data_IF_601545059066
#
_entry.id   IF_601545059066
#
_cell.length_a   1.000
_cell.length_b   1.000
_cell.length_c   1.000
_cell.angle_alpha   90.00
_cell.angle_beta   90.00
_cell.angle_gamma   90.00
#
_symmetry.space_group_name_H-M   'P 1'
#
loop_
_entity.id
_entity.type
_entity.pdbx_description
1 polymer ?
#
# COMPACT_ATOMS: atom_id res chain seq x y z
N UNK A 1 -4.81 16.49 -5.00
CA UNK A 1 -4.49 15.70 -4.86
C UNK A 1 -5.15 15.02 -3.42
N UNK A 2 -5.88 13.92 -3.68
CA UNK A 2 -6.54 13.23 -2.39
C UNK A 2 -5.95 12.35 -2.15
N UNK A 3 -5.57 11.23 -1.29
CA UNK A 3 -5.35 9.86 -0.56
C UNK A 3 -5.86 9.47 0.56
N UNK A 4 -6.13 8.26 0.42
CA UNK A 4 -7.41 7.96 1.23
C UNK A 4 -7.22 6.64 1.67
N UNK A 5 -6.80 5.98 3.12
CA UNK A 5 -5.51 4.87 3.31
C UNK A 5 -6.91 4.34 4.58
N UNK A 6 -6.63 2.85 3.97
CA UNK A 6 -7.61 1.96 5.50
C UNK A 6 -6.87 0.51 5.62
N UNK A 7 -6.26 0.15 6.72
CA UNK A 7 -5.44 -0.77 6.90
C UNK A 7 -6.56 -1.80 6.87
N UNK A 8 -6.29 -3.43 6.37
CA UNK A 8 -6.82 -4.35 6.35
C UNK A 8 -7.03 -5.04 7.61
N UNK A 9 -6.07 -4.88 8.51
CA UNK A 9 -5.75 -5.28 9.75
C UNK A 9 -6.67 -4.59 10.79
N UNK A 10 -7.04 -6.28 11.44
CA UNK A 10 -8.29 -6.05 12.12
C UNK A 10 -7.76 -5.48 13.48
N UNK A 11 -8.67 -4.62 14.13
CA UNK A 11 -8.07 -3.63 15.56
C UNK A 11 -7.48 -4.39 16.53
N UNK A 12 -8.33 -5.58 16.98
CA UNK A 12 -7.69 -6.67 17.87
C UNK A 12 -5.97 -6.85 17.12
N UNK A 13 -6.01 -7.88 15.47
CA UNK A 13 -4.23 -7.75 15.38
C UNK A 13 -3.83 -6.24 15.46
N UNK A 14 -4.25 -5.41 15.26
CA UNK A 14 -3.92 -3.99 15.49
C UNK A 14 -3.35 -3.25 16.68
N UNK A 15 -3.87 -3.99 17.72
CA UNK A 15 -3.23 -3.64 19.13
C UNK A 15 -2.03 -4.65 19.18
N UNK A 16 -1.92 -5.96 19.01
CA UNK A 16 -0.83 -6.61 19.25
C UNK A 16 -0.04 -6.20 18.44
N UNK A 17 -0.21 -5.20 17.05
CA UNK A 17 0.95 -4.89 16.12
C UNK A 17 1.88 -4.26 16.67
N UNK A 18 1.50 -3.12 18.16
CA UNK A 18 2.03 -2.27 18.37
C UNK A 18 3.59 -2.40 19.39
N UNK A 19 3.69 -3.69 19.53
CA UNK A 19 4.81 -4.40 20.13
C UNK A 19 6.26 -3.80 19.06
N UNK A 20 7.10 -3.13 19.50
CA UNK A 20 8.39 -3.16 19.11
C UNK A 20 9.05 -3.83 18.05
N UNK A 21 9.00 -5.14 18.31
CA UNK A 21 9.95 -5.89 17.62
C UNK A 21 9.05 -6.70 16.60
N UNK A 22 7.84 -6.16 16.16
CA UNK A 22 7.07 -6.80 14.78
C UNK A 22 7.35 -5.39 13.85
N UNK A 23 8.68 -5.13 14.29
CA UNK A 23 9.16 -3.90 12.90
C UNK A 23 10.44 -4.82 12.05
N UNK A 24 10.85 -5.79 12.30
CA UNK A 24 11.52 -7.00 11.16
C UNK A 24 10.81 -8.43 10.90
N UNK A 25 10.87 -8.64 10.44
CA UNK A 25 10.35 -10.48 9.95
C UNK A 25 11.58 -11.48 11.37
N UNK A 26 12.63 -10.88 11.63
CA UNK A 26 13.47 -12.09 12.37
C UNK A 26 12.87 -11.55 13.79
N UNK A 27 12.39 -10.14 14.13
CA UNK A 27 12.36 -10.25 15.36
C UNK A 27 10.74 -10.25 15.93
N UNK A 28 9.57 -10.25 15.11
CA UNK A 28 8.21 -10.38 14.89
C UNK A 28 7.59 -11.75 14.23
N UNK A 29 8.60 -12.91 14.14
CA UNK A 29 8.19 -13.90 12.95
C UNK A 29 6.94 -15.24 14.12
N UNK A 30 7.52 -14.80 15.37
CA UNK A 30 7.06 -16.07 16.42
C UNK A 30 6.10 -15.12 17.24
N UNK A 31 5.80 -13.72 17.33
CA UNK A 31 4.68 -13.42 17.90
C UNK A 31 3.50 -12.91 17.45
N UNK A 32 2.79 -12.54 18.44
CA UNK A 32 0.98 -12.74 17.53
C UNK A 32 1.02 -11.10 17.19
N UNK A 33 0.29 -10.67 15.93
CA UNK A 33 0.09 -9.77 15.38
C UNK A 33 0.49 -9.22 14.08
N UNK A 34 0.77 -8.37 13.63
CA UNK A 34 0.85 -8.16 11.71
C UNK A 34 2.73 -7.82 12.11
N UNK A 35 3.30 -8.23 11.52
CA UNK A 35 4.67 -7.84 11.10
C UNK A 35 4.85 -6.43 10.41
N UNK A 36 5.23 -5.48 10.51
CA UNK A 36 5.14 -4.03 9.73
C UNK A 36 6.57 -4.25 9.06
N UNK A 37 7.50 -5.01 9.76
CA UNK A 37 8.93 -4.98 9.41
C UNK A 37 9.02 -5.50 7.38
N UNK A 38 8.29 -5.16 6.97
CA UNK A 38 8.30 -5.88 5.64
C UNK A 38 8.99 -4.86 4.66
N UNK A 39 9.71 -5.06 3.63
CA UNK A 39 10.57 -4.07 2.69
C UNK A 39 9.22 -3.65 1.81
N UNK A 40 8.50 -4.74 1.74
CA UNK A 40 7.29 -4.58 0.49
C UNK A 40 6.28 -5.44 0.93
N UNK A 41 5.16 -4.32 0.85
CA UNK A 41 3.78 -5.34 0.88
C UNK A 41 3.44 -5.87 -0.72
N UNK A 42 2.79 -7.01 -0.68
CA UNK A 42 2.15 -7.85 -1.55
C UNK A 42 1.25 -7.23 -2.55
N UNK A 43 1.11 -6.27 -3.72
CA UNK A 43 0.05 -5.71 -3.95
C UNK A 43 -0.26 -6.72 -4.85
N UNK A 44 -2.03 -7.37 -4.78
CA UNK A 44 -2.69 -8.10 -5.44
C UNK A 44 -3.97 -7.91 -5.07
N UNK A 45 -4.62 -7.92 -6.01
CA UNK A 45 -4.75 -7.97 -7.73
C UNK A 45 -3.46 -7.46 -8.04
N UNK A 46 -3.34 -5.89 -7.48
CA UNK A 46 -2.32 -4.85 -8.71
C UNK A 46 -2.94 -3.74 -7.78
N UNK A 47 -2.77 -2.54 -8.67
CA UNK A 47 -3.45 -1.33 -8.64
C UNK A 47 -4.65 -1.42 -9.83
N UNK A 48 -6.04 -0.60 -9.69
CA UNK A 48 -6.59 -0.75 -10.35
C UNK A 48 -7.16 0.70 -10.49
N UNK A 49 -7.67 1.03 -12.02
CA UNK A 49 -8.25 2.63 -12.71
C UNK A 49 -9.87 2.46 -11.46
N UNK A 50 -10.21 3.29 -10.99
CA UNK A 50 -11.81 3.41 -10.57
C UNK A 50 -12.25 4.01 -11.86
N UNK A 51 -12.92 3.38 -13.01
CA UNK A 51 -13.66 4.05 -13.97
C UNK A 51 -15.17 4.58 -13.48
N UNK A 52 -15.45 5.85 -13.73
CA UNK A 52 -16.65 6.69 -13.91
C UNK A 52 -16.21 7.63 -12.48
N UNK A 53 -15.11 7.62 -12.04
CA UNK A 53 -15.15 8.06 -10.35
C UNK A 53 -15.36 9.65 -10.19
N UNK A 54 -16.73 9.56 -9.49
CA UNK A 54 -17.36 10.83 -9.31
C UNK A 54 -16.15 12.34 -8.43
N UNK A 55 -15.41 11.30 -7.55
CA UNK A 55 -14.23 12.02 -6.79
C UNK A 55 -13.06 12.60 -7.73
N UNK A 56 -13.14 12.15 -9.22
CA UNK A 56 -12.21 12.41 -9.82
C UNK A 56 -12.56 13.40 -11.00
N UNK A 57 -14.17 13.45 -11.43
CA UNK A 57 -14.82 14.00 -12.05
C UNK A 57 -15.12 15.46 -10.93
N UNK A 58 -15.26 15.29 -9.73
CA UNK A 58 -15.49 16.62 -9.04
C UNK A 58 -13.99 17.45 -9.24
N UNK A 59 -12.91 16.51 -8.94
CA UNK A 59 -12.00 17.49 -9.02
C UNK A 59 -11.24 18.26 -10.38
N UNK A 60 -12.08 17.27 -11.54
CA UNK A 60 -11.78 18.23 -12.53
C UNK A 60 -12.46 18.82 -13.10
N UNK A 61 -13.93 19.11 -12.40
CA UNK A 61 -14.51 20.20 -12.89
C UNK A 61 -14.23 21.05 -11.77
N UNK A 62 -13.42 21.42 -10.96
CA UNK A 62 -12.65 22.10 -9.99
C UNK A 62 -11.86 22.68 -10.50
N UNK A 63 -11.00 22.40 -11.14
CA UNK A 63 -9.91 22.70 -11.52
C UNK A 63 -9.71 22.96 -12.77
N UNK A 64 -10.64 22.13 -13.55
CA UNK A 64 -10.51 22.59 -15.49
C UNK A 64 -9.42 21.92 -15.77
N UNK A 65 -8.83 20.71 -15.09
CA UNK A 65 -7.80 19.32 -15.81
C UNK A 65 -8.48 18.11 -15.69
N UNK A 66 -7.84 17.21 -16.54
CA UNK A 66 -8.40 15.68 -16.17
C UNK A 66 -7.65 15.30 -14.89
N UNK A 67 -8.58 14.72 -14.09
CA UNK A 67 -8.04 13.57 -13.20
C UNK A 67 -8.46 12.31 -12.86
N UNK A 68 -7.57 11.83 -12.27
CA UNK A 68 -7.85 9.97 -12.34
C UNK A 68 -8.04 9.12 -11.03
N UNK A 69 -8.59 8.03 -10.44
CA UNK A 69 -8.86 7.84 -9.27
C UNK A 69 -8.28 6.02 -9.19
N UNK A 70 -7.14 5.80 -8.61
CA UNK A 70 -7.14 4.61 -8.18
C UNK A 70 -7.77 4.14 -7.05
N UNK A 71 -7.41 2.46 -7.14
CA UNK A 71 -7.23 2.18 -6.05
C UNK A 71 -6.01 0.80 -6.39
N UNK A 72 -5.13 0.77 -4.79
CA UNK A 72 -3.94 -0.16 -4.56
C UNK A 72 -4.19 -0.81 -3.53
N UNK A 73 -4.13 -2.32 -3.91
CA UNK A 73 -4.98 -2.88 -2.68
C UNK A 73 -3.32 -4.10 -2.23
N UNK A 74 -2.73 -4.07 -0.81
CA UNK A 74 -2.12 -4.40 -0.55
C UNK A 74 -2.37 -5.65 0.45
N UNK A 75 -1.56 -6.63 1.45
CA UNK A 75 -1.68 -7.36 2.04
C UNK A 75 -2.51 -6.75 3.36
N UNK A 76 -2.09 -5.49 3.90
CA UNK A 76 -2.02 -4.49 5.04
C UNK A 76 -2.81 -3.38 5.00
N UNK A 77 -2.96 -3.00 3.41
CA UNK A 77 -3.39 -1.33 3.23
C UNK A 77 -4.45 -1.49 2.02
N UNK A 78 -5.15 -0.95 2.11
CA UNK A 78 -5.96 -0.57 0.74
C UNK A 78 -6.17 1.18 0.48
N UNK A 79 -5.36 0.90 -0.20
CA UNK A 79 -5.13 2.46 -0.88
C UNK A 79 -5.94 3.14 -2.16
N UNK A 80 -6.47 4.79 -2.03
CA UNK A 80 -7.26 5.11 -3.10
C UNK A 80 -6.55 6.41 -3.46
N UNK A 81 -5.78 6.79 -4.44
CA UNK A 81 -5.48 8.28 -4.81
C UNK A 81 -6.31 8.47 -6.09
N UNK A 82 -6.11 9.72 -5.53
CA UNK A 82 -6.94 11.03 -7.03
C UNK A 82 -5.83 11.90 -7.19
N UNK A 83 -5.90 11.65 -8.69
CA UNK A 83 -4.38 12.83 -8.70
C UNK A 83 -4.63 12.86 -10.30
N UNK A 84 -4.18 14.57 -10.83
CA UNK A 84 -4.21 14.88 -12.63
C UNK A 84 -3.29 13.77 -13.34
N UNK A 85 -2.09 13.44 -12.75
CA UNK A 85 -0.93 13.08 -13.13
C UNK A 85 -0.15 11.85 -11.92
N UNK A 86 0.73 10.89 -12.70
CA UNK A 86 1.21 10.03 -11.58
C UNK A 86 2.69 9.60 -12.72
N UNK A 87 3.86 10.01 -12.17
CA UNK A 87 4.94 9.69 -12.59
C UNK A 87 5.25 7.87 -12.01
N UNK A 88 5.59 6.95 -12.59
CA UNK A 88 6.32 5.73 -12.21
C UNK A 88 7.35 5.46 -12.71
N UNK A 89 8.45 5.30 -11.83
CA UNK A 89 9.77 4.77 -12.03
C UNK A 89 9.93 3.51 -11.35
N UNK A 90 10.42 2.82 -12.02
CA UNK A 90 10.98 1.41 -12.03
C UNK A 90 12.46 1.74 -11.23
N UNK A 91 12.75 1.50 -9.87
CA UNK A 91 13.61 1.28 -9.24
C UNK A 91 15.24 -0.09 -9.42
N UNK A 92 16.26 0.88 -10.20
CA UNK A 92 16.92 -0.61 -10.60
C UNK A 92 17.14 -1.77 -9.48
N UNK A 93 17.28 -2.89 -10.68
CA UNK A 93 17.40 -4.16 -9.70
C UNK A 93 18.59 -4.63 -8.84
N UNK A 94 19.36 -3.76 -8.84
CA UNK A 94 20.58 -3.88 -7.79
C UNK A 94 20.22 -3.16 -6.49
N UNK A 95 19.45 -2.32 -6.63
CA UNK A 95 18.49 -2.30 -5.19
C UNK A 95 18.27 -3.63 -4.20
N UNK A 96 19.02 -4.53 -4.26
CA UNK A 96 19.33 -5.72 -3.54
C UNK A 96 19.79 -5.13 -1.67
N UNK A 97 18.18 -5.12 -1.66
CA UNK A 97 18.32 -5.30 0.12
C UNK A 97 19.20 -6.76 0.55
N UNK A 98 20.26 -6.58 1.50
CA UNK A 98 21.09 -7.90 1.88
C UNK A 98 20.24 -8.73 2.37
N UNK A 99 20.09 -10.25 1.70
CA UNK A 99 19.39 -11.55 1.87
C UNK A 99 18.00 -11.15 2.31
N UNK A 100 16.98 -11.13 1.28
CA UNK A 100 15.65 -11.65 1.43
C UNK A 100 15.26 -12.82 0.60
N UNK A 101 15.32 -14.02 0.71
CA UNK A 101 15.14 -15.42 0.34
C UNK A 101 13.32 -14.90 0.26
N UNK A 102 12.66 -15.06 -0.62
CA UNK A 102 10.93 -15.24 -0.61
C UNK A 102 11.03 -16.58 -0.14
N UNK A 103 10.62 -17.01 1.28
CA UNK A 103 10.05 -18.46 1.36
C UNK A 103 8.64 -18.59 0.03
N UNK A 104 8.95 -18.66 -1.13
CA UNK A 104 7.59 -19.03 -1.57
C UNK A 104 7.48 -20.37 -1.60
N UNK A 105 6.62 -21.13 -0.21
CA UNK A 105 6.12 -22.91 -0.44
C UNK A 105 5.53 -22.63 -1.63
#
# INVERSE_FOLDING_TARGET
>A
MQADCTTTVPAGIWRESLDDRLTTYRTGADLDGYVWGVNWQLLYPGATLVTDSPTAQNWAAAVGIDFHEIRIQTNAHDLTLVFSDLQIEELPSEWQMPDHKFPIQ
#
